data_IF_570823400388
#
_entry.id   IF_570823400388
#
_cell.length_a   1.000
_cell.length_b   1.000
_cell.length_c   1.000
_cell.angle_alpha   90.00
_cell.angle_beta   90.00
_cell.angle_gamma   90.00
#
_symmetry.space_group_name_H-M   'P 1'
#
loop_
_entity.id
_entity.type
_entity.pdbx_description
1 polymer ?
#
# COMPACT_ATOMS: atom_id res chain seq x y z
N UNK A 1 -32.25 -31.06 30.76
CA UNK A 1 -33.68 -30.32 31.41
C UNK A 1 -34.82 -31.10 30.96
N UNK A 2 -36.06 -31.84 31.93
CA UNK A 2 -36.82 -33.09 31.39
C UNK A 2 -37.90 -32.38 30.05
N UNK A 3 -37.88 -32.59 29.09
CA UNK A 3 -38.73 -31.90 27.43
C UNK A 3 -40.05 -31.52 28.10
N UNK A 4 -40.24 -30.36 27.60
CA UNK A 4 -41.51 -29.87 27.75
C UNK A 4 -42.14 -28.28 29.14
N UNK A 5 -40.80 -28.18 29.80
CA UNK A 5 -41.09 -26.95 30.81
C UNK A 5 -40.63 -25.93 30.37
N UNK A 6 -41.32 -24.69 30.55
CA UNK A 6 -40.68 -23.37 30.11
C UNK A 6 -39.87 -22.87 31.10
N UNK A 7 -38.69 -21.97 30.53
CA UNK A 7 -38.00 -21.48 31.12
C UNK A 7 -38.82 -20.88 32.27
N UNK A 8 -38.21 -20.53 33.75
CA UNK A 8 -38.35 -19.12 34.62
C UNK A 8 -38.15 -18.29 34.16
N UNK A 9 -38.92 -16.98 34.68
CA UNK A 9 -38.14 -15.68 34.08
C UNK A 9 -36.99 -15.55 34.57
N UNK A 10 -36.83 -15.65 35.58
CA UNK A 10 -35.05 -15.30 36.02
C UNK A 10 -33.92 -16.28 35.37
N UNK A 11 -34.65 -17.52 34.52
CA UNK A 11 -33.62 -18.24 34.00
C UNK A 11 -33.83 -17.72 32.75
N UNK A 12 -34.35 -16.66 31.98
CA UNK A 12 -34.88 -16.19 30.49
C UNK A 12 -34.06 -14.98 30.64
N UNK A 13 -34.13 -14.37 31.90
CA UNK A 13 -33.15 -13.15 32.05
C UNK A 13 -31.71 -13.39 32.11
N UNK A 14 -31.40 -14.12 32.81
CA UNK A 14 -29.96 -14.56 32.61
C UNK A 14 -29.49 -14.93 31.17
N UNK A 15 -30.22 -15.55 30.46
CA UNK A 15 -29.96 -16.37 28.84
C UNK A 15 -29.72 -15.14 28.54
N UNK A 16 -30.71 -14.28 28.44
CA UNK A 16 -31.11 -13.05 27.32
C UNK A 16 -29.72 -12.24 27.58
N UNK A 17 -29.51 -11.68 29.02
CA UNK A 17 -27.77 -11.30 29.65
C UNK A 17 -26.83 -11.62 29.07
N UNK A 18 -26.40 -13.27 28.88
CA UNK A 18 -25.63 -13.96 28.56
C UNK A 18 -25.72 -13.76 26.77
N UNK A 19 -26.50 -13.74 26.28
CA UNK A 19 -26.72 -13.33 24.75
C UNK A 19 -26.05 -12.13 24.78
N UNK A 20 -26.48 -10.91 25.53
CA UNK A 20 -26.59 -9.67 25.09
C UNK A 20 -24.83 -9.57 25.66
N UNK A 21 -24.26 -10.23 26.35
CA UNK A 21 -22.94 -9.86 26.80
C UNK A 21 -21.96 -10.88 25.51
N UNK A 22 -22.27 -11.74 25.28
CA UNK A 22 -21.55 -12.32 24.15
C UNK A 22 -21.45 -11.94 22.96
N UNK A 23 -22.62 -10.92 22.65
CA UNK A 23 -23.06 -10.63 21.14
C UNK A 23 -22.06 -9.29 21.54
N UNK A 24 -22.08 -8.58 22.45
CA UNK A 24 -21.21 -7.44 22.79
C UNK A 24 -19.58 -7.95 22.49
N UNK A 25 -18.98 -9.09 23.05
CA UNK A 25 -18.02 -9.49 23.10
C UNK A 25 -17.49 -9.81 21.92
N UNK A 26 -18.18 -10.57 20.73
CA UNK A 26 -17.92 -10.95 19.56
C UNK A 26 -18.11 -9.54 18.91
N UNK A 27 -18.73 -8.89 19.00
CA UNK A 27 -18.53 -7.02 18.28
C UNK A 27 -17.49 -6.27 18.64
N UNK A 28 -17.38 -6.70 19.90
CA UNK A 28 -15.80 -5.99 20.24
C UNK A 28 -14.45 -6.37 19.68
N UNK A 29 -14.32 -7.90 19.60
CA UNK A 29 -13.51 -9.10 19.06
C UNK A 29 -13.32 -8.49 17.67
N UNK A 30 -14.37 -8.31 16.65
CA UNK A 30 -14.55 -8.45 15.36
C UNK A 30 -13.97 -6.73 15.32
N UNK A 31 -14.35 -5.79 16.02
CA UNK A 31 -13.85 -4.54 15.96
C UNK A 31 -12.59 -4.41 15.87
N UNK A 32 -11.75 -5.01 17.10
CA UNK A 32 -10.51 -5.34 17.47
C UNK A 32 -9.36 -6.10 16.10
N UNK A 33 -10.19 -6.67 15.56
CA UNK A 33 -9.25 -7.19 14.23
C UNK A 33 -9.53 -6.13 12.99
N UNK A 34 -10.30 -5.53 13.39
CA UNK A 34 -10.16 -4.74 11.66
C UNK A 34 -9.35 -3.30 12.15
N UNK A 35 -9.74 -3.10 13.66
CA UNK A 35 -8.61 -1.98 13.81
C UNK A 35 -6.87 -2.31 13.53
N UNK A 36 -6.78 -3.32 13.73
CA UNK A 36 -5.08 -4.35 14.00
C UNK A 36 -5.11 -4.54 12.51
N UNK A 37 -5.90 -4.53 11.70
CA UNK A 37 -5.55 -4.75 10.07
C UNK A 37 -5.69 -3.37 9.39
N UNK A 38 -5.98 -2.57 9.74
CA UNK A 38 -6.09 -0.86 9.80
C UNK A 38 -4.56 -0.48 9.95
N UNK A 39 -4.31 -0.80 11.44
CA UNK A 39 -2.80 0.12 12.07
C UNK A 39 -1.97 -0.76 11.16
N UNK A 40 -1.68 -2.01 10.85
CA UNK A 40 -0.87 -2.76 9.61
C UNK A 40 -0.93 -2.19 8.38
N UNK A 41 -2.08 -1.67 7.95
CA UNK A 41 -2.10 -1.03 6.36
C UNK A 41 -1.49 0.25 6.41
N UNK A 42 -1.68 1.03 7.58
CA UNK A 42 -1.53 2.51 7.79
C UNK A 42 0.78 2.45 7.87
N UNK A 43 0.90 1.57 8.80
CA UNK A 43 2.21 1.13 8.93
C UNK A 43 3.11 1.09 7.59
N UNK A 44 2.66 0.09 7.24
CA UNK A 44 3.05 -0.44 5.77
C UNK A 44 2.80 0.76 4.17
N UNK A 45 2.09 1.32 4.82
CA UNK A 45 2.21 2.73 3.72
C UNK A 45 3.10 3.66 4.19
N UNK A 46 3.46 3.86 5.56
CA UNK A 46 4.16 4.84 5.63
C UNK A 46 5.77 3.96 5.76
N UNK A 47 5.96 3.50 5.77
CA UNK A 47 7.37 2.01 5.44
C UNK A 47 7.13 2.54 3.83
N UNK A 48 6.16 2.26 2.94
CA UNK A 48 6.65 2.38 1.83
C UNK A 48 6.82 3.63 1.27
N UNK A 49 5.87 4.71 1.80
CA UNK A 49 6.10 6.05 1.13
C UNK A 49 7.65 6.72 1.89
N UNK A 50 8.00 6.22 3.08
CA UNK A 50 9.75 6.33 3.77
C UNK A 50 10.80 6.11 2.81
N UNK A 51 10.65 4.77 2.26
CA UNK A 51 11.36 3.72 1.33
C UNK A 51 11.21 4.90 -0.13
N UNK A 52 10.10 4.94 -0.54
CA UNK A 52 9.96 5.82 -2.50
C UNK A 52 10.84 7.17 -1.74
N UNK A 53 10.53 8.14 -0.86
CA UNK A 53 11.10 9.61 -0.54
C UNK A 53 12.34 9.38 -0.80
N UNK A 54 13.15 8.48 0.37
CA UNK A 54 14.43 8.17 0.23
C UNK A 54 15.22 7.80 -0.88
N UNK A 55 14.95 6.52 -1.35
CA UNK A 55 15.59 5.93 -2.12
C UNK A 55 15.30 6.67 -3.66
N UNK A 56 14.33 7.06 -4.04
CA UNK A 56 13.79 8.11 -5.00
C UNK A 56 14.80 9.02 -5.66
N UNK A 57 14.78 10.04 -4.01
CA UNK A 57 15.57 11.08 -3.63
C UNK A 57 17.44 10.89 -3.97
N UNK A 58 17.53 9.65 -3.67
CA UNK A 58 19.25 9.52 -3.46
C UNK A 58 19.44 9.53 -5.28
N UNK A 59 18.78 8.11 -5.59
CA UNK A 59 18.34 8.14 -7.00
C UNK A 59 18.83 9.19 -8.24
N UNK A 60 17.83 10.02 -7.63
CA UNK A 60 17.51 11.19 -7.86
C UNK A 60 18.68 12.21 -8.30
N UNK A 61 18.79 12.08 -7.48
CA UNK A 61 20.91 13.23 -7.20
C UNK A 61 21.84 12.43 -8.05
N UNK A 62 21.77 10.81 -7.26
CA UNK A 62 22.87 10.35 -8.28
C UNK A 62 22.81 10.36 -10.04
N UNK A 63 21.67 10.80 -10.41
CA UNK A 63 21.77 11.37 -11.46
C UNK A 63 21.57 12.59 -12.19
N UNK A 64 21.27 13.10 -11.64
CA UNK A 64 21.89 14.79 -11.86
C UNK A 64 23.24 14.97 -11.60
N UNK A 65 23.87 14.20 -10.51
CA UNK A 65 25.15 14.09 -10.72
C UNK A 65 25.88 13.81 -11.79
N UNK A 66 25.57 12.78 -12.31
CA UNK A 66 25.89 11.95 -13.59
C UNK A 66 26.13 13.29 -14.42
N UNK A 67 25.00 13.53 -14.50
CA UNK A 67 24.49 14.58 -15.77
C UNK A 67 25.59 16.01 -16.26
N UNK A 68 25.58 16.44 -14.81
CA UNK A 68 26.50 17.21 -14.31
C UNK A 68 28.12 16.93 -14.79
N UNK A 69 28.45 15.92 -13.92
CA UNK A 69 29.78 15.32 -15.45
C UNK A 69 29.51 14.98 -16.33
N UNK A 70 28.78 14.60 -17.05
CA UNK A 70 28.66 14.02 -18.46
C UNK A 70 28.69 15.53 -19.65
N UNK A 71 28.31 16.85 -18.64
CA UNK A 71 28.44 17.91 -19.19
C UNK A 71 29.93 18.67 -19.27
N UNK A 72 30.64 18.25 -18.26
CA UNK A 72 32.07 18.49 -18.15
C UNK A 72 32.93 17.51 -18.97
N UNK A 73 32.18 17.45 -20.70
CA UNK A 73 33.10 16.73 -21.28
C UNK A 73 34.55 16.76 -22.04
N UNK A 74 34.73 18.33 -21.76
CA UNK A 74 36.33 18.65 -22.30
C UNK A 74 37.78 17.74 -21.66
N UNK A 75 38.52 17.23 -22.43
CA UNK A 75 39.84 16.67 -21.63
C UNK A 75 38.96 14.87 -21.44
N UNK A 76 37.58 14.84 -20.88
CA UNK A 76 37.35 13.40 -21.15
C UNK A 76 37.80 12.36 -21.43
N UNK A 77 38.43 10.69 -20.90
CA UNK A 77 38.78 10.10 -22.05
C UNK A 77 37.33 9.11 -21.91
N UNK A 78 37.33 8.76 -23.71
CA UNK A 78 36.74 7.60 -24.10
C UNK A 78 35.86 7.10 -22.79
N UNK A 79 36.76 6.25 -22.82
CA UNK A 79 36.49 5.37 -21.68
C UNK A 79 35.70 5.43 -20.44
N UNK A 80 36.21 6.64 -19.73
CA UNK A 80 35.20 7.59 -18.96
C UNK A 80 34.01 7.93 -19.25
N UNK A 81 34.04 8.51 -20.43
CA UNK A 81 32.00 9.12 -21.00
C UNK A 81 31.33 7.76 -20.96
N UNK A 82 32.10 6.58 -21.68
CA UNK A 82 31.75 4.90 -21.38
C UNK A 82 30.93 4.69 -20.15
N UNK A 83 31.92 4.46 -18.59
CA UNK A 83 31.72 4.14 -17.84
C UNK A 83 30.07 5.00 -16.92
N UNK A 84 30.83 6.37 -17.68
CA UNK A 84 29.15 7.27 -16.94
C UNK A 84 28.11 7.13 -17.55
N UNK A 85 27.81 6.68 -19.24
CA UNK A 85 26.73 5.87 -19.67
C UNK A 85 26.09 4.68 -19.28
N UNK A 86 27.03 3.81 -18.66
CA UNK A 86 26.71 3.07 -18.50
C UNK A 86 26.18 3.57 -16.68
N UNK A 87 27.24 3.75 -16.06
CA UNK A 87 26.35 3.95 -14.80
C UNK A 87 24.74 4.76 -14.57
N UNK A 88 24.87 5.38 -15.47
CA UNK A 88 23.11 6.36 -15.74
C UNK A 88 22.36 5.56 -16.42
N UNK A 89 22.10 4.50 -16.70
CA UNK A 89 21.64 3.57 -17.40
C UNK A 89 21.68 2.50 -16.09
N UNK A 90 22.37 1.93 -15.45
CA UNK A 90 21.90 1.11 -14.23
C UNK A 90 21.12 1.92 -13.01
N UNK A 91 21.25 3.49 -12.87
CA UNK A 91 20.17 4.06 -12.48
C UNK A 91 18.91 4.44 -12.75
N UNK A 92 18.70 4.89 -14.26
CA UNK A 92 17.60 4.42 -15.06
C UNK A 92 17.21 3.00 -14.74
N UNK A 93 17.86 1.46 -14.85
CA UNK A 93 17.25 0.32 -14.47
C UNK A 93 16.33 0.65 -13.02
N UNK A 94 17.58 0.51 -11.61
CA UNK A 94 17.07 0.67 -10.66
C UNK A 94 16.04 1.40 -10.38
N UNK A 95 15.86 2.70 -10.80
CA UNK A 95 14.48 3.82 -10.64
C UNK A 95 13.49 2.75 -11.10
N UNK A 96 13.48 2.06 -12.52
CA UNK A 96 12.48 1.65 -12.87
C UNK A 96 12.08 0.65 -11.82
N UNK A 97 12.75 -0.78 -11.28
CA UNK A 97 12.60 -1.41 -10.37
C UNK A 97 12.32 -0.99 -9.42
N UNK A 98 12.64 0.21 -8.33
CA UNK A 98 11.89 0.59 -7.13
C UNK A 98 10.72 0.71 -7.74
N UNK A 99 10.40 1.28 -8.48
CA UNK A 99 8.95 1.66 -8.98
C UNK A 99 7.87 0.93 -9.27
N UNK A 100 8.32 -0.23 -9.84
CA UNK A 100 7.17 -1.60 -9.69
C UNK A 100 7.48 -2.47 -8.49
N UNK A 101 8.53 -1.91 -7.59
CA UNK A 101 8.01 -2.67 -5.96
C UNK A 101 7.19 -2.13 -5.21
N UNK A 102 7.50 -0.59 -5.41
CA UNK A 102 6.36 0.57 -4.27
C UNK A 102 4.87 0.45 -5.38
N UNK A 103 4.47 0.07 -6.68
CA UNK A 103 3.74 0.19 -7.10
C UNK A 103 3.12 -1.59 -6.15
N UNK A 104 3.76 -2.06 -6.54
CA UNK A 104 3.61 -3.71 -5.87
C UNK A 104 3.09 -3.66 -4.04
N UNK A 105 4.01 -2.92 -2.99
CA UNK A 105 3.60 -2.59 -2.13
C UNK A 105 2.29 -1.83 -1.73
N UNK A 106 2.30 -0.77 -2.64
CA UNK A 106 0.85 -0.03 -2.46
C UNK A 106 -0.26 -0.82 -3.29
N UNK A 107 -0.44 -1.42 -4.44
CA UNK A 107 -1.67 -2.39 -4.22
C UNK A 107 -1.93 -3.52 -3.57
N UNK A 108 -0.94 -3.77 -2.51
CA UNK A 108 -1.53 -4.31 -1.31
C UNK A 108 -2.45 -3.83 -0.41
N UNK A 109 -2.00 -2.50 -0.24
CA UNK A 109 -2.48 -1.54 0.92
C UNK A 109 -4.02 -1.02 0.41
N UNK A 110 -4.41 -1.25 -1.06
CA UNK A 110 -6.12 -0.89 -0.32
C UNK A 110 -6.83 -2.20 -0.26
N UNK A 111 -8.27 -1.63 0.34
CA UNK A 111 -9.11 -2.51 0.62
C UNK A 111 -9.06 -4.02 0.23
N UNK A 112 -9.34 -5.13 0.69
CA UNK A 112 -9.43 -6.88 0.19
C UNK A 112 -10.66 -6.41 -0.64
N UNK A 113 -10.73 -6.97 -1.97
CA UNK A 113 -11.35 -6.66 -3.32
C UNK A 113 -10.74 -6.33 -4.81
N UNK A 114 -11.26 -6.87 -5.57
CA UNK A 114 -11.30 -6.10 -6.94
C UNK A 114 -11.65 -5.13 -6.96
N UNK A 115 -12.67 -4.78 -6.76
CA UNK A 115 -13.17 -3.52 -6.81
C UNK A 115 -12.18 -1.65 -6.30
N UNK A 116 -12.23 -2.38 -4.66
CA UNK A 116 -11.29 -0.87 -4.28
C UNK A 116 -10.06 -0.42 -4.90
N UNK A 117 -9.02 -1.82 -5.46
CA UNK A 117 -7.94 -1.98 -6.11
C UNK A 117 -7.98 -1.57 -7.46
N UNK A 118 -9.23 -1.88 -8.20
CA UNK A 118 -9.30 -1.04 -9.41
C UNK A 118 -9.25 0.39 -9.55
N UNK A 119 -10.31 0.63 -8.50
CA UNK A 119 -10.86 2.41 -7.86
C UNK A 119 -9.66 3.23 -7.66
N UNK A 120 -8.48 2.70 -6.85
CA UNK A 120 -7.10 3.31 -6.47
C UNK A 120 -6.79 3.25 -7.62
N UNK A 121 -6.42 2.04 -8.17
CA UNK A 121 -5.48 2.54 -9.46
C UNK A 121 -6.04 3.86 -10.59
N UNK A 122 -7.53 3.55 -10.92
CA UNK A 122 -7.94 4.88 -11.20
C UNK A 122 -7.99 5.96 -10.91
N UNK A 123 -7.58 6.04 -9.49
CA UNK A 123 -7.35 7.51 -9.30
C UNK A 123 -6.46 7.82 -9.17
N UNK A 124 -5.13 6.69 -9.43
CA UNK A 124 -3.17 6.94 -9.03
C UNK A 124 -3.14 7.37 -10.66
N UNK A 125 -3.86 6.79 -11.68
CA UNK A 125 -3.45 7.07 -13.02
C UNK A 125 -4.49 8.36 -13.30
N UNK A 126 -5.42 8.96 -12.82
CA UNK A 126 -5.42 9.75 -13.09
C UNK A 126 -4.79 11.27 -12.70
N UNK A 127 -4.40 11.49 -11.60
CA UNK A 127 -3.43 11.86 -11.23
C UNK A 127 -2.48 12.48 -12.14
N UNK A 128 -1.65 11.14 -12.73
CA UNK A 128 -0.21 11.20 -13.23
C UNK A 128 -0.70 11.38 -14.78
N UNK A 129 -1.72 10.87 -15.68
CA UNK A 129 -1.74 11.83 -16.45
C UNK A 129 -3.08 12.54 -16.97
N UNK A 130 -3.30 13.44 -15.77
CA UNK A 130 -4.18 14.68 -15.85
C UNK A 130 -5.44 14.61 -16.38
N UNK A 131 -6.03 13.53 -16.50
CA UNK A 131 -7.39 13.57 -17.22
C UNK A 131 -8.22 12.11 -16.37
N UNK A 132 -9.50 12.36 -15.82
CA UNK A 132 -9.92 11.35 -15.13
C UNK A 132 -10.12 9.85 -15.68
N UNK A 133 -9.46 8.79 -15.06
CA UNK A 133 -9.40 7.65 -15.98
C UNK A 133 -10.64 7.22 -15.15
N UNK A 134 -12.00 6.38 -15.45
CA UNK A 134 -13.09 5.67 -15.30
C UNK A 134 -13.07 3.93 -15.57
N UNK A 135 -13.19 3.71 -14.08
CA UNK A 135 -13.71 1.83 -13.64
C UNK A 135 -15.00 2.14 -14.27
N UNK A 136 -15.04 1.24 -15.32
CA UNK A 136 -16.16 0.57 -16.12
C UNK A 136 -16.01 -1.02 -15.39
N UNK A 137 -16.78 -0.99 -14.11
CA UNK A 137 -16.64 -2.40 -13.80
C UNK A 137 -18.42 -3.29 -13.50
N UNK A 138 -18.31 -3.85 -14.66
CA UNK A 138 -19.95 -4.70 -15.19
C UNK A 138 -19.72 -5.78 -14.13
N UNK A 139 -20.17 -6.30 -13.70
CA UNK A 139 -20.23 -8.02 -12.98
C UNK A 139 -20.59 -8.69 -13.71
#
# INVERSE_FOLDING_TARGET
LPAGRPLSHDQQQLVDTLVEQLTATLALDRHQEKQQQLIVMEERATIARELHDSIAQSLSCMKMQVSCLQMQDEGMPESSKQLLSQIRNELNTSWVQLRELLTTFRLQLTEPGLRPALESSCQEFSARLGFPVKLDYQL
#
